data_IF_644894037043
#
_entry.id   IF_644894037043
#
_cell.length_a   1.000
_cell.length_b   1.000
_cell.length_c   1.000
_cell.angle_alpha   90.00
_cell.angle_beta   90.00
_cell.angle_gamma   90.00
#
_symmetry.space_group_name_H-M   'P 1'
#
loop_
_entity.id
_entity.type
_entity.pdbx_description
1 polymer ?
#
# COMPACT_ATOMS: atom_id res chain seq x y z
N UNK A 1 -20.74 -0.69 4.38
CA UNK A 1 -20.81 -0.99 2.71
C UNK A 1 -21.13 -0.01 2.00
N UNK A 2 -20.98 0.94 1.19
CA UNK A 2 -21.18 1.88 0.57
C UNK A 2 -22.33 1.06 -0.61
N UNK A 3 -23.43 -0.09 -0.04
CA UNK A 3 -24.11 -0.59 -1.73
C UNK A 3 -24.52 0.73 -2.66
N UNK A 4 -25.12 1.91 -2.12
CA UNK A 4 -25.95 2.69 -2.85
C UNK A 4 -25.01 4.13 -3.06
N UNK A 5 -24.75 4.44 -3.72
CA UNK A 5 -23.88 5.66 -4.79
C UNK A 5 -23.34 5.10 -6.09
N UNK A 6 -23.04 6.71 -6.15
CA UNK A 6 -22.09 6.47 -7.49
C UNK A 6 -20.57 7.36 -7.57
N UNK A 7 -19.53 7.77 -7.86
CA UNK A 7 -18.69 8.22 -7.87
C UNK A 7 -18.49 8.96 -9.60
N UNK A 8 -18.22 10.56 -9.74
CA UNK A 8 -18.07 11.13 -10.70
C UNK A 8 -16.35 10.78 -11.56
N UNK A 9 -16.27 10.51 -12.67
CA UNK A 9 -15.36 10.47 -13.63
C UNK A 9 -15.05 11.85 -14.44
N UNK A 10 -14.40 11.98 -14.19
CA UNK A 10 -13.94 13.24 -15.13
C UNK A 10 -13.61 13.02 -16.58
N UNK A 11 -13.99 13.46 -17.71
CA UNK A 11 -13.53 12.73 -18.98
C UNK A 11 -12.14 12.74 -19.20
N UNK A 12 -11.18 13.66 -18.32
CA UNK A 12 -9.64 14.09 -18.48
C UNK A 12 -8.84 12.72 -18.33
N UNK A 13 -9.37 11.62 -17.46
CA UNK A 13 -9.09 10.51 -16.78
C UNK A 13 -8.62 9.50 -18.71
N UNK A 14 -9.37 9.85 -19.94
CA UNK A 14 -8.86 9.44 -20.60
C UNK A 14 -7.31 9.68 -21.10
N UNK A 15 -7.09 10.72 -20.73
CA UNK A 15 -5.58 11.74 -20.64
C UNK A 15 -4.39 11.04 -19.84
N UNK A 16 -5.04 10.89 -18.51
CA UNK A 16 -4.32 10.54 -17.79
C UNK A 16 -3.49 9.26 -17.63
N UNK A 17 -2.09 9.32 -17.23
CA UNK A 17 -1.19 8.50 -17.47
C UNK A 17 -1.07 6.78 -17.09
N UNK A 18 -1.90 6.51 -16.36
CA UNK A 18 -2.33 5.36 -15.93
C UNK A 18 -3.75 4.67 -16.87
N UNK A 19 -4.15 5.25 -17.30
CA UNK A 19 -5.48 5.17 -18.57
C UNK A 19 -4.39 3.93 -19.36
N UNK A 20 -3.58 3.96 -20.12
CA UNK A 20 -3.12 3.17 -20.82
C UNK A 20 -2.12 1.73 -20.19
N UNK A 21 -2.59 1.98 -18.81
CA UNK A 21 -1.80 0.72 -18.06
C UNK A 21 -3.19 0.18 -17.06
N UNK A 22 -4.20 -0.78 -17.51
CA UNK A 22 -5.20 -0.95 -17.18
C UNK A 22 -4.95 -1.68 -15.90
N UNK A 23 -3.92 -2.17 -15.30
CA UNK A 23 -3.82 -2.74 -13.71
C UNK A 23 -3.74 -1.94 -13.15
N UNK A 24 -3.12 -0.81 -13.16
CA UNK A 24 -2.92 0.18 -12.41
C UNK A 24 -4.38 1.38 -12.14
N UNK A 25 -4.96 1.65 -13.75
CA UNK A 25 -6.25 2.21 -13.63
C UNK A 25 -7.42 0.89 -13.01
N UNK A 26 -7.46 0.20 -12.92
CA UNK A 26 -8.66 -0.61 -12.35
C UNK A 26 -8.08 -0.98 -10.57
N UNK A 27 -6.60 -0.77 -10.19
CA UNK A 27 -6.63 -0.37 -8.63
C UNK A 27 -7.10 0.65 -8.39
N UNK A 28 -6.99 1.87 -9.15
CA UNK A 28 -7.06 2.86 -9.03
C UNK A 28 -8.64 3.36 -8.73
N UNK A 29 -9.59 2.90 -9.67
CA UNK A 29 -10.74 2.93 -9.72
C UNK A 29 -11.45 1.78 -7.92
N UNK A 30 -10.90 1.06 -8.21
CA UNK A 30 -11.29 -0.04 -6.51
C UNK A 30 -11.43 1.10 -5.65
N UNK A 31 -9.98 1.46 -5.28
CA UNK A 31 -9.47 2.53 -4.09
C UNK A 31 -10.44 3.51 -3.93
N UNK A 32 -11.03 4.47 -5.28
CA UNK A 32 -11.90 5.39 -4.81
C UNK A 32 -12.95 4.53 -4.73
N UNK A 33 -13.76 3.77 -5.38
CA UNK A 33 -15.52 2.98 -4.57
C UNK A 33 -14.94 2.85 -3.70
N UNK A 34 -13.93 2.36 -2.87
CA UNK A 34 -14.29 1.42 -1.72
C UNK A 34 -13.79 2.39 -0.56
N UNK A 35 -12.90 3.52 -1.10
CA UNK A 35 -12.60 4.62 0.05
C UNK A 35 -13.98 5.18 0.74
N UNK A 36 -13.76 5.39 2.20
CA UNK A 36 -14.89 5.64 2.69
C UNK A 36 -15.60 7.34 2.18
N UNK A 37 -16.78 7.29 2.31
CA UNK A 37 -17.43 8.31 1.92
C UNK A 37 -17.45 9.43 3.62
N UNK A 38 -17.42 8.93 4.39
CA UNK A 38 -17.39 9.66 5.57
C UNK A 38 -16.74 8.53 7.33
N UNK A 39 -16.05 9.41 7.83
CA UNK A 39 -15.27 8.98 8.75
C UNK A 39 -16.14 7.73 9.45
N UNK A 40 -15.41 6.49 9.47
CA UNK A 40 -15.67 4.98 10.12
C UNK A 40 -14.72 4.76 11.10
N UNK A 41 -15.10 4.46 12.04
CA UNK A 41 -14.00 3.25 13.40
C UNK A 41 -13.75 1.80 12.72
N UNK A 42 -12.39 1.81 12.98
CA UNK A 42 -12.11 0.54 12.11
C UNK A 42 -11.39 -0.09 13.17
N UNK A 43 -11.99 -1.26 13.62
CA UNK A 43 -10.79 -1.81 15.12
C UNK A 43 -10.47 -0.24 16.29
N UNK A 44 -8.87 0.11 16.01
CA UNK A 44 -8.50 0.75 17.32
C UNK A 44 -8.21 2.22 16.64
N UNK A 45 -8.84 2.36 14.89
CA UNK A 45 -8.21 3.55 14.38
C UNK A 45 -9.41 3.85 13.93
N UNK A 46 -9.93 5.45 13.56
CA UNK A 46 -10.92 5.88 12.49
C UNK A 46 -10.13 6.36 11.07
N UNK A 47 -10.46 5.62 10.58
CA UNK A 47 -10.55 5.45 8.67
C UNK A 47 -11.54 7.01 8.64
N UNK A 48 -10.48 7.82 7.88
CA UNK A 48 -11.01 8.70 7.86
C UNK A 48 -11.91 8.40 6.03
N UNK A 49 -12.64 9.82 5.64
CA UNK A 49 -12.55 10.00 4.34
C UNK A 49 -12.00 10.18 3.37
N UNK A 50 -12.20 9.15 1.83
CA UNK A 50 -10.85 8.93 1.16
C UNK A 50 -10.41 8.04 1.34
N UNK A 51 -10.16 7.47 2.44
CA UNK A 51 -8.71 6.53 2.98
C UNK A 51 -10.56 4.90 2.77
N UNK A 52 -9.23 4.09 2.85
CA UNK A 52 -9.50 2.37 3.24
C UNK A 52 -8.59 1.81 3.95
N UNK A 53 -8.91 1.00 4.91
CA UNK A 53 -8.72 -0.24 4.89
C UNK A 53 -8.54 -1.48 4.70
N UNK A 54 -7.06 -1.36 4.01
CA UNK A 54 -7.23 -3.01 2.85
C UNK A 54 -5.78 -3.67 2.83
N UNK A 55 -5.51 -4.66 2.40
CA UNK A 55 -4.29 -5.58 2.04
C UNK A 55 -4.18 -5.96 1.00
N UNK A 56 -2.69 -6.03 0.12
CA UNK A 56 -2.45 -6.65 -1.36
C UNK A 56 -3.82 -8.17 -1.61
N UNK A 57 -3.68 -9.08 -0.70
CA UNK A 57 -4.94 -10.10 -1.38
C UNK A 57 -6.09 -9.58 -1.52
N UNK A 58 -6.32 -8.94 -0.83
CA UNK A 58 -8.04 -8.10 -0.30
C UNK A 58 -8.07 -8.05 -2.01
N UNK A 59 -7.50 -6.40 -2.32
CA UNK A 59 -7.42 -5.92 -3.55
C UNK A 59 -7.38 -7.12 -5.00
N UNK A 60 -6.33 -7.28 -4.90
CA UNK A 60 -6.35 -9.10 -5.74
C UNK A 60 -7.53 -9.68 -6.12
N UNK A 61 -8.03 -9.95 -5.06
CA UNK A 61 -8.89 -10.57 -4.88
C UNK A 61 -10.37 -10.09 -5.03
N UNK A 62 -10.69 -9.04 -4.76
CA UNK A 62 -11.97 -8.16 -5.64
C UNK A 62 -11.85 -7.82 -6.75
N UNK A 63 -10.49 -7.38 -7.42
CA UNK A 63 -9.77 -6.94 -9.00
C UNK A 63 -9.64 -8.18 -9.89
N UNK A 64 -9.43 -9.20 -9.33
CA UNK A 64 -9.10 -10.30 -10.24
C UNK A 64 -7.11 -10.37 -10.66
N UNK A 65 -6.37 -9.10 -9.84
CA UNK A 65 -5.46 -9.19 -10.55
C UNK A 65 -4.41 -9.94 -9.66
N UNK A 66 -3.24 -10.72 -10.50
CA UNK A 66 -2.51 -10.64 -9.29
C UNK A 66 -1.64 -10.36 -8.10
N UNK A 67 -0.85 -10.55 -7.10
CA UNK A 67 -0.77 -9.68 -6.16
C UNK A 67 0.59 -8.75 -6.57
N UNK A 68 1.22 -9.24 -7.89
CA UNK A 68 2.46 -8.64 -8.35
C UNK A 68 2.08 -7.53 -9.39
N UNK A 69 1.16 -7.43 -9.88
CA UNK A 69 0.28 -6.66 -10.46
C UNK A 69 0.05 -5.48 -9.48
N UNK A 70 -0.88 -5.91 -8.29
CA UNK A 70 -1.23 -5.04 -7.51
C UNK A 70 -0.20 -4.37 -6.89
N UNK A 71 0.88 -4.63 -6.56
CA UNK A 71 2.27 -4.05 -5.96
C UNK A 71 2.36 -3.45 -6.68
N UNK A 72 2.68 -3.49 -7.85
CA UNK A 72 3.14 -2.70 -9.06
C UNK A 72 2.19 -1.10 -9.19
N UNK A 73 1.18 -1.31 -9.50
CA UNK A 73 -0.19 -0.41 -9.49
C UNK A 73 -0.24 0.27 -8.35
N UNK A 74 -0.66 0.09 -7.03
CA UNK A 74 -0.07 0.73 -5.72
C UNK A 74 1.42 1.75 -5.99
N UNK A 75 2.61 1.11 -6.03
CA UNK A 75 3.57 2.02 -6.23
C UNK A 75 3.88 3.00 -7.33
N UNK A 76 3.13 2.46 -8.69
CA UNK A 76 3.10 3.82 -9.24
C UNK A 76 2.00 5.21 -9.05
N UNK A 77 0.91 4.53 -8.05
CA UNK A 77 0.24 5.47 -7.98
C UNK A 77 0.59 6.57 -6.53
N UNK A 78 1.58 5.71 -5.87
CA UNK A 78 2.21 6.65 -4.90
C UNK A 78 3.26 7.44 -5.44
N UNK A 79 3.80 6.89 -6.64
CA UNK A 79 4.72 7.79 -7.23
C UNK A 79 4.15 8.66 -8.10
N UNK A 80 3.08 8.85 -8.81
CA UNK A 80 2.20 10.18 -8.99
C UNK A 80 1.75 11.33 -7.74
N UNK A 81 1.78 10.60 -6.81
CA UNK A 81 1.22 10.66 -5.35
C UNK A 81 -0.56 11.23 -6.03
N UNK A 82 -1.46 9.85 -6.07
CA UNK A 82 -2.28 10.08 -6.05
C UNK A 82 -3.24 8.89 -5.11
N UNK A 83 -1.91 8.12 -4.49
CA UNK A 83 -2.55 7.39 -3.10
C UNK A 83 -1.44 8.07 -2.52
N UNK A 84 -1.51 7.61 -1.29
CA UNK A 84 -0.63 7.94 -0.12
C UNK A 84 -0.83 6.62 0.60
N UNK A 85 -0.38 5.64 1.41
CA UNK A 85 -0.20 4.64 1.91
C UNK A 85 0.47 4.62 3.91
N UNK A 86 -0.57 4.30 4.63
CA UNK A 86 0.17 3.89 5.98
C UNK A 86 -0.06 2.66 6.43
N UNK A 87 1.24 1.93 6.17
CA UNK A 87 1.19 0.63 7.01
C UNK A 87 0.85 0.53 8.80
N UNK A 88 0.11 -0.53 8.92
CA UNK A 88 -0.22 -1.56 9.86
C UNK A 88 -0.01 -2.64 10.07
N UNK A 89 0.26 -2.87 11.21
CA UNK A 89 1.02 -4.77 11.31
C UNK A 89 0.01 -5.77 10.33
N UNK A 90 -1.05 -5.57 10.39
CA UNK A 90 -2.38 -6.48 9.86
C UNK A 90 -2.78 -5.93 8.24
N UNK A 91 -3.22 -4.61 8.52
CA UNK A 91 -3.44 -4.20 7.03
C UNK A 91 -2.48 -2.51 6.66
N UNK A 92 -3.02 -2.14 5.54
CA UNK A 92 -2.56 -1.26 4.89
C UNK A 92 -4.01 -0.32 4.79
N UNK A 93 -3.57 1.21 5.33
CA UNK A 93 -4.61 2.14 5.08
C UNK A 93 -4.19 3.09 3.80
N UNK A 94 -4.66 3.00 2.95
CA UNK A 94 -4.54 3.77 1.27
C UNK A 94 -5.59 5.01 1.65
N UNK A 95 -5.04 6.13 1.20
CA UNK A 95 -5.35 7.17 1.00
C UNK A 95 -5.26 7.71 -0.61
N UNK A 96 -6.66 8.29 -1.00
CA UNK A 96 -6.91 8.94 -2.20
C UNK A 96 -6.72 10.27 -2.05
N UNK A 97 -5.77 11.03 -2.11
CA UNK A 97 -4.98 12.12 -1.90
C UNK A 97 -6.19 13.52 -2.61
N UNK A 98 -6.82 13.15 -3.72
CA UNK A 98 -7.61 13.90 -4.35
C UNK A 98 -9.28 13.33 -4.18
N UNK A 99 -9.59 12.64 -3.17
CA UNK A 99 -11.01 11.75 -3.06
C UNK A 99 -11.66 12.99 -3.36
N UNK A 100 -11.96 14.03 -3.17
CA UNK A 100 -12.84 14.74 -3.02
C UNK A 100 -13.93 15.15 -4.84
N UNK A 101 -12.28 14.80 -5.65
CA UNK A 101 -12.79 15.22 -7.17
C UNK A 101 -13.76 14.46 -7.73
N UNK A 102 -13.70 13.25 -7.57
CA UNK A 102 -14.46 11.87 -7.69
C UNK A 102 -15.39 11.95 -6.97
N UNK A 103 -15.85 12.70 -6.02
CA UNK A 103 -17.59 12.91 -5.29
C UNK A 103 -18.04 13.72 -5.76
N UNK A 104 -19.81 13.17 -5.82
CA UNK A 104 -20.52 14.38 -6.37
C UNK A 104 -20.19 15.33 -5.57
N UNK A 105 -20.01 16.84 -6.57
CA UNK A 105 -20.50 17.92 -5.98
C UNK A 105 -22.02 18.60 -5.72
N UNK A 106 -22.93 17.04 -5.13
CA UNK A 106 -24.14 18.41 -4.55
C UNK A 106 -23.71 19.42 -4.25
N UNK A 107 -24.46 20.69 -5.11
CA UNK A 107 -24.22 21.90 -5.01
C UNK A 107 -25.49 22.01 -3.47
N UNK A 108 -24.30 22.61 -2.34
CA UNK A 108 -25.55 23.22 -1.61
C UNK A 108 -25.96 24.07 -2.00
N UNK A 109 -27.37 23.85 -2.59
CA UNK A 109 -28.32 25.27 -2.68
C UNK A 109 -28.44 26.17 -1.17
N UNK A 110 -27.08 27.11 -1.13
CA UNK A 110 -26.83 27.54 -0.08
C UNK A 110 -25.17 28.27 -0.13
N UNK A 111 -25.26 29.03 -0.42
CA UNK A 111 -24.57 30.55 -0.72
C UNK A 111 -23.42 30.20 0.43
N UNK A 112 -21.89 29.53 0.37
CA UNK A 112 -20.93 30.24 0.68
C UNK A 112 -19.32 30.43 0.21
N UNK A 113 -19.55 31.22 -0.42
CA UNK A 113 -17.89 31.75 -1.13
C UNK A 113 -16.78 31.14 -0.26
N UNK A 114 -16.36 29.64 -0.79
CA UNK A 114 -15.46 29.44 0.24
C UNK A 114 -13.95 29.18 -0.79
N UNK A 115 -12.68 29.62 -0.88
CA UNK A 115 -11.96 29.46 -1.51
C UNK A 115 -11.61 27.99 -2.28
N UNK A 116 -11.13 28.07 -3.68
CA UNK A 116 -11.29 27.12 -4.59
C UNK A 116 -9.61 26.85 -3.93
N UNK A 117 -9.62 25.85 -3.32
CA UNK A 117 -8.44 24.75 -2.65
C UNK A 117 -7.34 24.41 -3.96
N UNK A 118 -6.37 25.73 -3.95
CA UNK A 118 -5.17 24.94 -5.45
C UNK A 118 -5.16 23.55 -5.28
N UNK A 119 -5.02 23.15 -6.52
CA UNK A 119 -4.00 21.45 -6.85
C UNK A 119 -3.75 20.26 -5.99
N UNK A 120 -4.15 19.00 -6.67
CA UNK A 120 -3.63 18.45 -6.37
C UNK A 120 -1.77 18.67 -5.95
N UNK A 121 -2.05 18.83 -4.82
CA UNK A 121 -0.63 18.61 -3.93
C UNK A 121 0.27 17.46 -4.21
N UNK A 122 1.12 17.38 -4.71
CA UNK A 122 2.64 15.68 -4.57
C UNK A 122 3.04 16.12 -2.57
N UNK A 123 2.39 14.88 -2.53
CA UNK A 123 2.49 14.05 -1.25
C UNK A 123 3.82 13.97 -0.94
N UNK A 124 4.90 15.01 -0.09
CA UNK A 124 5.96 14.43 -0.17
C UNK A 124 6.15 13.81 1.43
N UNK A 125 7.05 12.89 0.96
CA UNK A 125 7.24 11.19 2.09
C UNK A 125 7.37 12.05 3.23
N UNK A 126 7.33 11.56 4.40
CA UNK A 126 8.02 11.74 5.53
C UNK A 126 8.21 10.30 6.14
N UNK A 127 9.52 9.74 5.81
CA UNK A 127 10.06 8.79 6.48
C UNK A 127 9.90 9.23 8.09
N UNK A 128 9.03 8.72 9.36
CA UNK A 128 9.28 9.00 10.82
C UNK A 128 10.03 8.27 11.40
N UNK A 129 11.53 7.88 11.56
CA UNK A 129 12.06 7.06 12.19
C UNK A 129 11.64 7.33 13.73
N UNK A 130 11.04 6.48 14.37
CA UNK A 130 11.07 6.24 15.97
C UNK A 130 11.55 5.31 16.19
N UNK A 131 12.71 5.64 16.92
CA UNK A 131 13.67 4.86 17.72
C UNK A 131 12.90 4.43 19.06
N UNK A 132 12.83 3.25 19.09
CA UNK A 132 12.82 2.75 20.91
C UNK A 132 13.48 2.10 21.45
N UNK A 133 14.42 2.02 22.01
CA UNK A 133 15.73 1.46 23.08
C UNK A 133 14.65 0.77 23.49
N UNK A 134 14.83 -0.66 23.64
CA UNK A 134 14.47 -1.42 25.01
C UNK A 134 15.81 -2.70 24.94
N UNK A 135 16.81 -2.65 25.69
CA UNK A 135 17.42 -3.84 26.21
C UNK A 135 16.42 -4.94 26.92
N UNK A 136 16.41 -6.63 27.16
CA UNK A 136 16.89 -7.05 28.12
C UNK A 136 16.99 -8.95 27.52
N UNK A 137 18.43 -9.15 27.29
CA UNK A 137 19.02 -10.59 27.51
C UNK A 137 18.03 -11.74 27.96
N UNK A 138 18.59 -13.12 27.02
CA UNK A 138 18.36 -14.32 27.07
C UNK A 138 17.24 -14.78 26.78
N UNK A 139 17.51 -16.07 25.93
CA UNK A 139 18.05 -17.12 25.78
C UNK A 139 18.93 -17.90 24.82
N UNK A 140 19.80 -18.77 24.73
CA UNK A 140 20.88 -19.43 24.09
C UNK A 140 19.73 -20.87 23.75
N UNK A 141 19.37 -21.31 22.53
CA UNK A 141 19.46 -22.65 22.17
C UNK A 141 20.16 -22.82 21.19
N UNK A 142 21.20 -24.08 21.10
CA UNK A 142 21.75 -24.10 20.33
C UNK A 142 21.13 -25.99 18.50
N UNK A 143 21.75 -25.13 17.81
CA UNK A 143 22.46 -26.04 17.15
C UNK A 143 23.52 -26.17 16.38
N UNK A 144 24.78 -27.00 16.11
CA UNK A 144 26.12 -26.82 15.88
C UNK A 144 26.24 -27.79 14.71
N UNK A 145 26.93 -27.50 13.65
CA UNK A 145 27.72 -28.10 12.85
C UNK A 145 27.96 -27.40 11.17
N UNK A 146 29.29 -26.98 10.75
CA UNK A 146 30.29 -28.07 10.31
C UNK A 146 31.33 -27.47 10.60
N UNK A 147 32.36 -27.83 11.28
CA UNK A 147 33.91 -26.98 10.64
C UNK A 147 35.00 -27.97 10.02
N UNK A 148 35.06 -27.27 8.66
CA UNK A 148 35.97 -28.25 7.78
C UNK A 148 37.34 -28.20 8.10
N UNK A 149 37.89 -29.12 8.75
CA UNK A 149 39.03 -29.50 9.67
C UNK A 149 40.03 -30.54 8.15
N UNK A 150 40.77 -30.13 7.12
CA UNK A 150 41.98 -30.55 6.91
C UNK A 150 42.46 -31.10 8.30
N UNK A 151 43.10 -32.32 7.77
CA UNK A 151 44.66 -33.03 8.38
C UNK A 151 44.88 -33.70 7.46
N UNK A 152 46.00 -33.67 6.87
CA UNK A 152 47.20 -34.25 6.32
C UNK A 152 47.87 -35.25 7.46
N UNK A 153 47.81 -36.37 6.77
CA UNK A 153 49.13 -38.02 7.72
C UNK A 153 49.43 -38.24 6.66
N UNK A 154 50.32 -38.47 6.48
CA UNK A 154 51.34 -39.43 4.97
C UNK A 154 51.19 -40.69 5.17
N UNK A 155 51.27 -41.54 4.21
CA UNK A 155 51.81 -42.93 3.33
C UNK A 155 52.87 -44.13 4.97
N UNK A 156 52.54 -45.21 4.60
CA UNK A 156 52.81 -45.89 3.60
C UNK A 156 52.01 -47.06 3.13
N UNK A 157 52.05 -47.55 1.69
CA UNK A 157 51.53 -49.57 2.10
C UNK A 157 51.22 -49.74 0.30
N UNK A 158 52.50 -49.77 0.00
CA UNK A 158 52.49 -51.21 -1.48
C UNK A 158 51.75 -52.42 -1.28
N UNK A 159 51.25 -52.58 -2.25
CA UNK A 159 51.02 -53.85 -2.90
C UNK A 159 49.95 -53.68 -4.34
N UNK A 160 50.47 -53.88 -5.66
CA UNK A 160 50.97 -55.25 -6.34
C UNK A 160 49.63 -55.77 -6.93
N UNK A 161 49.14 -54.98 -7.86
CA UNK A 161 48.89 -55.79 -8.96
C UNK A 161 48.41 -55.01 -10.09
#
# INVERSE_FOLDING_TARGET
MLENGFITLERKICTWRWFREPNTLVVFLYLILQANYEPHDFENITIQRGQIATSYPSIAKSTGLSIKSVRTAIKHLIETGEVAVSKYPRYSVYTVVCYDKYQDKRQSVGQAKGRQGAGCGQAKGTNEKKATKYNKDKEIYAAPAAHTNGRRTDNPGRTDF
#
